data_IF_577519083104
#
_entry.id   IF_577519083104
#
_cell.length_a   1.000
_cell.length_b   1.000
_cell.length_c   1.000
_cell.angle_alpha   90.00
_cell.angle_beta   90.00
_cell.angle_gamma   90.00
#
_symmetry.space_group_name_H-M   'P 1'
#
loop_
_entity.id
_entity.type
_entity.pdbx_description
1 polymer ?
#
# COMPACT_ATOMS: atom_id res chain seq x y z
N UNK A 1 -28.61 1.79 -17.84
CA UNK A 1 -27.49 2.39 -16.54
C UNK A 1 -26.36 2.04 -17.27
N UNK A 2 -24.71 3.06 -17.18
CA UNK A 2 -24.17 2.34 -17.17
C UNK A 2 -23.68 1.70 -15.84
N UNK A 3 -22.63 0.29 -16.10
CA UNK A 3 -22.05 -0.43 -14.74
C UNK A 3 -20.98 0.56 -14.33
N UNK A 4 -20.56 1.57 -14.98
CA UNK A 4 -19.72 2.43 -14.01
C UNK A 4 -20.10 3.40 -13.71
N UNK A 5 -21.81 4.15 -14.01
CA UNK A 5 -21.87 4.97 -13.26
C UNK A 5 -22.71 4.20 -12.32
N UNK A 6 -23.47 3.40 -11.79
CA UNK A 6 -24.11 2.69 -10.73
C UNK A 6 -23.43 2.02 -9.81
N UNK A 7 -21.73 2.00 -10.19
CA UNK A 7 -20.97 1.54 -9.33
C UNK A 7 -20.31 2.89 -8.12
N UNK A 8 -20.23 3.79 -9.44
CA UNK A 8 -19.85 5.42 -8.64
C UNK A 8 -21.50 6.15 -8.26
N UNK A 9 -22.30 5.94 -8.05
CA UNK A 9 -23.40 5.99 -7.51
C UNK A 9 -23.62 5.29 -6.07
N UNK A 10 -22.99 3.65 -6.29
CA UNK A 10 -22.85 2.67 -4.49
C UNK A 10 -21.41 3.33 -3.78
N UNK A 11 -20.63 3.93 -4.58
CA UNK A 11 -19.53 4.19 -3.91
C UNK A 11 -19.77 5.65 -3.44
N UNK A 12 -19.91 6.96 -3.79
CA UNK A 12 -20.08 7.75 -2.96
C UNK A 12 -21.35 7.34 -1.87
N UNK A 13 -22.44 6.91 -2.19
CA UNK A 13 -23.29 6.41 -1.12
C UNK A 13 -22.96 5.85 0.10
N UNK A 14 -21.84 4.64 -0.53
CA UNK A 14 -20.72 4.10 0.56
C UNK A 14 -20.23 5.31 1.82
N UNK A 15 -19.41 6.20 1.03
CA UNK A 15 -18.52 6.96 1.81
C UNK A 15 -19.92 8.50 2.47
N UNK A 16 -20.91 8.34 2.55
CA UNK A 16 -21.78 9.07 2.67
C UNK A 16 -22.20 8.29 3.80
N UNK A 17 -22.52 7.19 3.72
CA UNK A 17 -23.10 6.09 5.08
C UNK A 17 -22.11 5.83 5.89
N UNK A 18 -20.45 6.74 5.71
CA UNK A 18 -19.50 6.32 6.37
C UNK A 18 -18.98 4.87 6.70
N UNK A 19 -18.94 4.10 5.62
CA UNK A 19 -18.29 3.26 5.08
C UNK A 19 -16.75 2.92 4.75
N UNK A 20 -16.54 4.12 4.57
CA UNK A 20 -14.64 4.28 3.88
C UNK A 20 -13.89 4.92 5.04
N UNK A 21 -12.83 4.27 5.20
CA UNK A 21 -11.23 4.74 5.86
C UNK A 21 -10.55 4.79 4.91
N UNK A 22 -9.26 4.97 4.67
CA UNK A 22 -8.15 5.30 3.81
C UNK A 22 -6.80 4.74 5.15
N UNK A 23 -6.75 3.61 4.82
CA UNK A 23 -5.01 3.33 5.20
C UNK A 23 -4.24 3.63 4.14
N UNK A 24 -2.79 4.31 4.77
CA UNK A 24 -1.84 5.05 4.06
C UNK A 24 -0.66 4.54 4.65
N UNK A 25 0.19 3.22 3.65
CA UNK A 25 1.49 2.60 4.09
C UNK A 25 2.73 4.13 4.18
N UNK A 26 2.96 4.73 4.93
CA UNK A 26 3.71 5.89 5.18
C UNK A 26 4.74 5.90 6.09
N UNK A 27 5.46 4.39 6.20
CA UNK A 27 6.97 4.38 6.32
C UNK A 27 7.68 4.20 5.42
N UNK A 28 7.74 4.79 4.96
CA UNK A 28 8.92 4.65 4.14
C UNK A 28 9.56 5.99 3.70
N UNK A 29 10.75 6.15 4.08
CA UNK A 29 11.92 7.69 3.99
C UNK A 29 12.12 7.85 2.53
N UNK A 30 12.13 9.38 1.86
CA UNK A 30 12.47 9.81 0.78
C UNK A 30 13.83 9.21 0.09
N UNK A 31 14.23 8.59 0.64
CA UNK A 31 15.70 8.77 0.57
C UNK A 31 16.36 8.21 -1.29
N UNK A 32 15.29 7.50 -1.58
CA UNK A 32 15.68 7.26 -2.89
C UNK A 32 15.44 8.23 -3.88
N UNK A 33 14.49 9.61 -3.34
CA UNK A 33 14.15 10.24 -3.97
C UNK A 33 15.67 11.74 -4.20
N UNK A 34 16.04 11.42 -2.75
CA UNK A 34 17.38 12.35 -2.31
C UNK A 34 16.95 13.27 -1.44
N UNK A 35 16.13 12.84 -0.42
CA UNK A 35 15.77 13.07 0.32
C UNK A 35 15.40 12.75 2.20
N UNK A 36 15.79 13.46 3.56
CA UNK A 36 15.71 12.30 4.53
C UNK A 36 14.41 12.68 4.82
N UNK A 37 13.53 12.80 4.48
CA UNK A 37 12.25 13.60 4.98
C UNK A 37 10.80 11.77 4.61
N UNK A 38 9.70 11.68 5.18
CA UNK A 38 9.28 10.91 5.27
C UNK A 38 8.53 11.26 3.67
N UNK A 39 8.46 10.16 3.07
CA UNK A 39 8.47 10.41 1.61
C UNK A 39 6.68 10.87 1.00
N UNK A 40 5.93 11.02 1.95
CA UNK A 40 4.61 11.83 1.72
C UNK A 40 5.09 13.55 1.44
N UNK A 41 5.89 13.55 2.55
CA UNK A 41 6.52 15.32 2.22
C UNK A 41 6.99 15.33 0.96
N UNK A 42 7.57 14.73 -0.13
CA UNK A 42 8.08 15.22 -1.30
C UNK A 42 7.13 15.83 -2.32
N UNK A 43 7.57 17.31 -2.59
CA UNK A 43 7.37 17.28 -3.90
C UNK A 43 7.74 17.20 -5.25
N UNK A 44 6.76 16.75 -6.15
CA UNK A 44 7.23 16.12 -7.50
C UNK A 44 7.45 17.06 -8.60
N UNK A 45 7.50 18.62 -8.43
CA UNK A 45 7.92 19.12 -9.29
C UNK A 45 6.37 19.86 -9.96
N UNK A 46 5.10 19.68 -9.53
CA UNK A 46 4.15 20.32 -10.30
C UNK A 46 4.02 22.12 -9.71
N UNK A 47 2.86 22.58 -10.46
CA UNK A 47 3.01 24.37 -10.77
C UNK A 47 2.31 24.71 -9.43
N UNK A 48 1.42 23.38 -8.44
CA UNK A 48 1.28 24.00 -7.46
C UNK A 48 2.26 23.96 -6.21
N UNK A 49 3.05 23.45 -6.59
CA UNK A 49 4.28 23.19 -5.11
C UNK A 49 3.92 22.08 -4.14
N UNK A 50 2.75 21.44 -4.45
CA UNK A 50 2.06 19.93 -3.10
C UNK A 50 2.77 19.73 -3.25
N UNK A 51 2.81 18.59 -2.04
CA UNK A 51 3.47 17.47 -1.45
C UNK A 51 3.01 16.01 -1.74
N UNK A 52 2.74 14.97 -1.91
CA UNK A 52 2.37 13.69 -2.11
C UNK A 52 1.30 13.63 -1.42
N UNK A 53 1.57 14.15 0.70
CA UNK A 53 0.36 14.03 1.38
C UNK A 53 -0.48 15.03 0.80
N UNK A 54 -0.34 16.24 0.51
CA UNK A 54 -1.40 17.24 0.46
C UNK A 54 -2.27 16.79 -1.10
N UNK A 55 -1.80 16.71 -2.30
CA UNK A 55 -2.49 16.03 -3.55
C UNK A 55 -3.41 14.48 -2.78
N UNK A 56 -3.02 13.70 -1.44
CA UNK A 56 -3.88 12.79 -1.05
C UNK A 56 -5.48 13.27 -0.43
N UNK A 57 -4.75 14.27 0.70
CA UNK A 57 -5.96 15.35 1.67
C UNK A 57 -7.06 16.41 0.47
N UNK A 58 -6.17 16.77 -0.86
CA UNK A 58 -7.26 17.25 -0.97
C UNK A 58 -8.22 16.28 -2.38
N UNK A 59 -7.88 15.31 -2.40
CA UNK A 59 -8.60 13.78 -3.20
C UNK A 59 -9.61 13.55 -2.03
N UNK A 60 -9.06 13.61 -0.67
CA UNK A 60 -10.19 13.12 0.46
C UNK A 60 -10.95 13.97 0.14
N UNK A 61 -11.01 15.21 0.72
CA UNK A 61 -11.59 16.84 0.87
C UNK A 61 -13.01 16.78 -0.74
N UNK A 62 -12.24 15.97 -1.48
CA UNK A 62 -13.09 16.14 -2.88
C UNK A 62 -14.07 15.13 -2.92
N UNK A 63 -13.96 14.00 -2.64
CA UNK A 63 -14.84 12.92 -2.49
C UNK A 63 -15.82 13.20 -1.20
N UNK A 64 -15.28 13.66 -0.35
CA UNK A 64 -16.36 13.57 0.92
C UNK A 64 -17.31 15.09 0.36
N UNK A 65 -17.33 16.12 -0.22
CA UNK A 65 -17.62 16.91 -1.11
C UNK A 65 -18.71 16.09 -1.92
N UNK A 66 -18.58 15.38 -2.64
CA UNK A 66 -19.22 14.59 -4.16
C UNK A 66 -19.52 13.77 -3.25
N UNK A 67 -19.74 13.18 -2.28
CA UNK A 67 -20.39 11.98 -1.53
C UNK A 67 -21.92 12.99 -1.16
N UNK A 68 -21.45 14.06 0.08
CA UNK A 68 -22.66 15.34 0.38
C UNK A 68 -23.42 15.82 -0.53
N UNK A 69 -22.66 16.32 -1.81
CA UNK A 69 -23.68 16.65 -2.64
C UNK A 69 -24.51 15.57 -3.54
N UNK A 70 -24.51 14.01 -3.40
CA UNK A 70 -25.00 13.65 -4.35
C UNK A 70 -25.94 12.91 -3.63
N UNK A 71 -25.96 13.20 -1.97
CA UNK A 71 -26.62 12.40 -1.03
C UNK A 71 -27.62 13.47 -0.63
N UNK A 72 -27.51 14.87 -0.80
CA UNK A 72 -28.30 15.87 -0.38
C UNK A 72 -27.74 16.02 1.98
N UNK A 73 -26.33 15.45 2.15
CA UNK A 73 -26.25 14.83 3.53
C UNK A 73 -25.46 16.48 4.15
N UNK A 74 -25.35 16.93 5.06
CA UNK A 74 -24.72 18.35 5.38
C UNK A 74 -23.31 17.98 5.68
N UNK A 75 -22.64 17.09 6.24
CA UNK A 75 -21.31 16.63 6.27
C UNK A 75 -21.00 15.38 5.92
N UNK A 76 -19.68 14.76 5.38
CA UNK A 76 -19.34 13.93 5.36
C UNK A 76 -18.08 13.86 5.54
N UNK A 77 -17.36 12.21 6.22
CA UNK A 77 -16.22 11.98 6.39
C UNK A 77 -14.87 10.96 6.14
N UNK A 78 -14.45 11.01 5.98
CA UNK A 78 -13.71 9.64 5.52
C UNK A 78 -12.47 9.82 6.17
N UNK A 79 -12.35 8.81 6.93
CA UNK A 79 -10.66 8.83 8.04
C UNK A 79 -10.00 8.40 7.59
N UNK A 80 -8.90 9.15 7.84
CA UNK A 80 -7.36 8.95 7.22
C UNK A 80 -6.24 8.24 8.43
N UNK A 81 -6.28 6.97 8.09
CA UNK A 81 -5.46 6.53 9.09
C UNK A 81 -3.59 6.45 8.04
N UNK A 82 -3.17 6.72 8.89
CA UNK A 82 -1.32 6.83 8.53
C UNK A 82 -0.91 5.90 8.96
N UNK A 83 0.00 4.97 8.68
CA UNK A 83 0.85 4.02 8.98
C UNK A 83 2.21 4.50 8.84
N UNK A 84 2.63 5.55 10.07
CA UNK A 84 4.51 5.48 9.91
C UNK A 84 4.89 4.37 10.35
N UNK A 85 6.38 5.04 10.59
CA UNK A 85 7.27 3.59 11.30
C UNK A 85 8.17 5.11 11.97
N UNK A 86 9.10 4.47 13.26
CA UNK A 86 10.01 4.85 13.87
C UNK A 86 10.54 5.96 13.54
N UNK A 87 10.86 6.16 11.86
CA UNK A 87 11.92 6.82 11.10
C UNK A 87 11.75 7.98 10.84
N UNK A 88 9.63 8.14 10.80
CA UNK A 88 8.73 8.84 9.88
C UNK A 88 8.19 9.61 10.65
N UNK A 89 7.38 9.03 12.04
CA UNK A 89 6.74 9.00 12.35
C UNK A 89 6.09 10.97 13.01
N UNK A 90 7.42 11.62 13.67
CA UNK A 90 7.83 12.65 14.19
C UNK A 90 7.58 13.58 13.46
N UNK A 91 8.14 13.29 11.93
CA UNK A 91 8.60 14.32 10.61
C UNK A 91 7.01 14.40 10.23
N UNK A 92 6.20 13.30 10.31
CA UNK A 92 5.26 13.17 9.48
C UNK A 92 3.61 14.39 10.34
N UNK A 93 3.45 14.00 11.67
CA UNK A 93 3.03 14.76 12.33
C UNK A 93 2.93 16.00 12.46
N UNK A 94 4.58 16.93 12.53
CA UNK A 94 4.74 18.02 12.50
C UNK A 94 4.43 18.49 11.39
N UNK A 95 4.81 18.14 10.22
CA UNK A 95 4.35 18.02 8.85
C UNK A 95 2.88 18.47 8.88
N UNK A 96 2.02 17.63 8.84
CA UNK A 96 0.37 17.84 8.84
C UNK A 96 0.27 19.21 9.49
N UNK A 97 0.36 19.36 11.06
CA UNK A 97 0.17 20.20 12.25
C UNK A 97 0.65 21.41 11.73
N UNK A 98 1.69 21.86 10.97
CA UNK A 98 2.27 22.72 9.90
C UNK A 98 1.64 23.59 9.12
N UNK A 99 0.90 22.28 8.35
CA UNK A 99 0.04 22.74 7.12
C UNK A 99 -1.55 22.37 7.60
N UNK A 100 -1.46 22.81 8.55
CA UNK A 100 -2.81 22.74 9.23
C UNK A 100 -3.60 21.33 8.24
N UNK A 101 -3.34 20.17 8.58
CA UNK A 101 -4.16 18.66 8.18
C UNK A 101 -4.22 19.06 6.70
N UNK A 102 -3.72 19.85 5.76
CA UNK A 102 -4.18 20.42 4.73
C UNK A 102 -5.59 20.85 4.27
N UNK A 103 -6.26 21.03 5.79
CA UNK A 103 -7.79 21.76 5.41
C UNK A 103 -8.69 20.20 5.89
N UNK A 104 -8.22 19.18 6.30
CA UNK A 104 -9.10 18.22 7.14
C UNK A 104 -8.98 18.65 8.28
N UNK A 105 -10.06 18.69 9.22
CA UNK A 105 -10.27 18.04 10.23
C UNK A 105 -9.10 17.14 11.09
N UNK A 106 -8.63 17.61 12.10
CA UNK A 106 -7.19 16.81 13.02
C UNK A 106 -7.79 15.50 13.03
N UNK A 107 -9.08 15.09 14.09
CA UNK A 107 -9.63 13.94 14.28
C UNK A 107 -9.96 13.11 13.51
N UNK A 108 -10.20 13.47 12.12
CA UNK A 108 -10.33 12.56 11.18
C UNK A 108 -8.77 12.16 10.46
N UNK A 109 -7.79 12.34 11.08
CA UNK A 109 -6.32 12.25 10.75
C UNK A 109 -5.59 11.48 11.85
N UNK A 110 -6.05 9.95 11.59
CA UNK A 110 -4.92 9.34 12.99
C UNK A 110 -3.45 8.42 12.67
N UNK A 111 -2.43 8.99 12.90
CA UNK A 111 -1.66 8.27 12.71
C UNK A 111 -1.38 7.21 13.90
N UNK A 112 -0.44 6.38 13.23
CA UNK A 112 0.02 5.47 13.96
C UNK A 112 1.12 4.84 13.54
N UNK A 113 2.36 4.31 14.43
CA UNK A 113 3.61 3.96 14.19
C UNK A 113 3.20 1.99 13.63
N UNK A 114 3.77 1.58 12.57
CA UNK A 114 4.40 0.31 12.14
C UNK A 114 5.55 0.38 13.23
N UNK A 115 6.06 -0.86 13.14
CA UNK A 115 7.43 -1.19 13.88
C UNK A 115 8.33 -2.82 13.09
N UNK A 116 9.25 -2.63 13.46
CA UNK A 116 10.70 -3.25 13.18
C UNK A 116 11.20 -4.45 13.60
N UNK A 117 11.21 -5.34 12.84
CA UNK A 117 11.82 -6.70 12.64
C UNK A 117 13.12 -6.44 12.73
N UNK A 118 13.85 -7.05 14.12
CA UNK A 118 15.58 -6.42 13.53
C UNK A 118 16.42 -7.44 12.55
N UNK A 119 17.39 -6.77 12.03
CA UNK A 119 17.97 -7.66 10.84
C UNK A 119 18.43 -8.67 11.45
N UNK A 120 18.88 -10.02 10.48
CA UNK A 120 19.97 -10.83 11.00
C UNK A 120 21.02 -10.89 10.11
N UNK A 121 22.34 -11.50 10.23
CA UNK A 121 23.51 -11.33 9.74
C UNK A 121 23.50 -12.71 9.47
N UNK A 122 24.07 -13.43 8.47
CA UNK A 122 24.32 -14.66 7.16
C UNK A 122 24.85 -15.71 7.92
N UNK A 123 25.15 -15.84 9.49
CA UNK A 123 25.74 -16.95 10.76
C UNK A 123 24.33 -16.46 12.10
N UNK A 124 23.45 -16.05 11.33
CA UNK A 124 21.80 -15.96 12.53
C UNK A 124 22.10 -15.28 13.42
N UNK A 125 23.03 -13.95 13.32
CA UNK A 125 23.16 -13.24 14.91
C UNK A 125 21.84 -11.65 14.33
N UNK A 126 21.49 -10.92 15.10
CA UNK A 126 21.57 -10.21 15.37
C UNK A 126 22.03 -8.67 15.19
N UNK A 127 21.74 -7.94 13.45
CA UNK A 127 22.84 -6.83 13.45
C UNK A 127 22.55 -5.78 14.47
N UNK A 128 23.27 -5.04 14.97
CA UNK A 128 23.75 -4.07 16.05
C UNK A 128 24.15 -2.79 15.35
N UNK A 129 23.03 -2.19 15.06
CA UNK A 129 23.29 -0.86 14.17
C UNK A 129 23.90 0.19 15.24
N UNK A 130 23.22 -0.09 16.61
CA UNK A 130 23.84 0.45 18.07
C UNK A 130 23.72 -0.84 19.18
N UNK A 131 24.27 -0.65 20.62
CA UNK A 131 24.06 -1.36 21.43
C UNK A 131 22.65 -2.01 22.09
N UNK A 132 21.42 -1.22 21.72
CA UNK A 132 20.58 -1.16 22.85
C UNK A 132 18.90 -0.98 21.87
N UNK A 133 18.71 -1.65 20.55
CA UNK A 133 17.36 -0.99 20.43
C UNK A 133 16.44 -2.04 19.24
N UNK A 134 14.80 -2.20 19.46
CA UNK A 134 13.92 -3.31 17.89
C UNK A 134 12.27 -2.93 18.64
N UNK A 135 11.46 -2.92 18.41
CA UNK A 135 9.87 -3.14 18.49
C UNK A 135 9.03 -2.78 17.24
N UNK A 136 7.31 -3.51 17.42
CA UNK A 136 6.56 -3.85 16.14
C UNK A 136 4.97 -3.69 16.44
N UNK A 137 4.28 -3.28 15.07
CA UNK A 137 2.65 -3.23 14.89
C UNK A 137 1.70 -2.47 14.21
N UNK A 138 0.61 -2.82 13.78
CA UNK A 138 -0.50 -1.95 12.87
C UNK A 138 -1.99 -2.64 13.13
N UNK A 139 -3.06 -1.47 13.60
CA UNK A 139 -4.50 -1.36 13.52
C UNK A 139 -5.30 -1.06 12.91
N UNK A 140 -4.85 -1.02 11.68
CA UNK A 140 -6.43 -0.57 10.68
C UNK A 140 -6.51 -1.30 9.28
N UNK A 141 -5.75 -2.29 9.38
CA UNK A 141 -6.36 -3.39 8.30
C UNK A 141 -6.91 -4.31 8.97
N UNK A 142 -7.24 -4.35 10.61
CA UNK A 142 -8.26 -4.75 11.38
C UNK A 142 -10.12 -4.42 11.46
N UNK A 143 -10.88 -2.37 11.48
CA UNK A 143 -12.17 -2.01 11.27
C UNK A 143 -12.48 -1.54 9.52
N UNK A 144 -11.69 -1.72 8.75
CA UNK A 144 -11.78 -2.60 7.21
C UNK A 144 -12.36 -4.04 7.22
N UNK A 145 -11.26 -5.24 6.94
CA UNK A 145 -11.55 -6.35 7.27
C UNK A 145 -12.64 -8.36 7.71
N UNK A 146 -13.82 -8.81 8.30
CA UNK A 146 -15.23 -8.69 8.86
C UNK A 146 -16.31 -8.60 7.78
N UNK A 147 -17.51 -7.02 6.99
CA UNK A 147 -18.37 -6.73 6.79
C UNK A 147 -18.58 -7.77 5.43
N UNK A 148 -17.32 -7.84 4.62
CA UNK A 148 -17.59 -9.03 3.60
C UNK A 148 -17.89 -10.51 3.77
N UNK A 149 -18.01 -11.01 5.09
CA UNK A 149 -17.39 -12.22 5.36
C UNK A 149 -16.69 -13.50 5.31
N UNK A 150 -15.64 -12.41 4.52
CA UNK A 150 -14.01 -13.20 3.80
C UNK A 150 -13.06 -13.47 5.05
N UNK A 151 -12.48 -14.26 5.28
CA UNK A 151 -11.11 -14.41 5.81
C UNK A 151 -9.89 -14.08 5.33
N UNK A 152 -9.82 -13.26 4.24
CA UNK A 152 -9.31 -12.31 3.65
C UNK A 152 -9.73 -11.64 2.05
N UNK A 153 -9.12 -10.70 1.95
CA UNK A 153 -8.88 -10.06 0.29
C UNK A 153 -7.67 -9.58 0.16
N UNK A 154 -7.76 -8.36 -0.75
CA UNK A 154 -6.64 -7.28 -0.79
C UNK A 154 -6.34 -6.35 -1.73
N UNK A 155 -5.15 -5.07 -1.30
CA UNK A 155 -4.97 -4.26 -3.05
C UNK A 155 -4.78 -4.71 -3.93
N UNK A 156 -5.15 -4.11 -5.04
CA UNK A 156 -4.71 -4.68 -6.26
C UNK A 156 -4.76 -3.36 -7.67
N UNK A 157 -4.21 -3.47 -8.99
CA UNK A 157 -4.56 -2.49 -9.75
C UNK A 157 -4.07 -3.53 -10.85
N UNK A 158 -4.18 -2.71 -12.39
CA UNK A 158 -2.98 -3.61 -13.78
C UNK A 158 -2.00 -3.07 -13.53
N UNK A 159 -1.38 -4.12 -13.96
CA UNK A 159 0.15 -4.17 -14.39
C UNK A 159 0.22 -3.27 -16.28
N UNK A 160 0.99 -2.29 -16.11
CA UNK A 160 0.76 -1.53 -17.32
C UNK A 160 1.65 -1.78 -18.22
N UNK A 161 3.11 -2.73 -18.31
CA UNK A 161 4.18 -3.19 -18.88
C UNK A 161 4.75 -4.51 -18.78
N UNK A 162 4.83 -4.83 -19.68
CA UNK A 162 4.93 -7.14 -19.03
C UNK A 162 5.94 -7.05 -18.28
N UNK A 163 6.94 -6.49 -18.10
CA UNK A 163 8.30 -5.83 -17.42
C UNK A 163 8.38 -5.48 -15.79
N UNK A 164 6.99 -5.13 -16.01
CA UNK A 164 7.09 -4.19 -14.31
C UNK A 164 7.41 -5.16 -13.75
N UNK A 165 7.94 -4.62 -12.37
CA UNK A 165 8.91 -5.24 -11.36
C UNK A 165 8.18 -5.30 -10.05
N UNK A 166 7.07 -6.41 -10.02
CA UNK A 166 6.02 -5.85 -8.93
C UNK A 166 5.61 -7.63 -8.77
N UNK A 167 4.57 -8.05 -8.16
CA UNK A 167 4.06 -9.15 -7.81
C UNK A 167 3.07 -9.19 -8.33
N UNK A 168 2.51 -10.28 -8.95
CA UNK A 168 0.82 -10.49 -10.01
C UNK A 168 0.04 -11.84 -9.34
N UNK A 169 -1.22 -11.69 -9.54
CA UNK A 169 -2.25 -12.80 -9.29
C UNK A 169 -2.12 -13.70 -10.08
N UNK A 170 -2.01 -15.28 -9.66
CA UNK A 170 -1.67 -16.46 -10.14
C UNK A 170 -2.76 -17.30 -9.66
N UNK A 171 -4.18 -17.91 -10.43
CA UNK A 171 -4.70 -19.06 -9.79
C UNK A 171 -4.14 -20.77 -10.41
N UNK A 172 -3.32 -20.93 -9.27
CA UNK A 172 -2.78 -22.56 -9.52
C UNK A 172 -3.71 -23.64 -9.78
N UNK A 173 -3.95 -23.57 -11.15
CA UNK A 173 -4.88 -24.72 -11.88
C UNK A 173 -6.64 -23.99 -12.05
N UNK A 174 -6.94 -25.20 -12.37
CA UNK A 174 -8.55 -25.14 -12.59
C UNK A 174 -9.08 -25.10 -11.17
N UNK A 175 -10.14 -24.52 -10.04
CA UNK A 175 -10.24 -24.28 -9.03
C UNK A 175 -9.42 -24.06 -8.12
N UNK A 176 -7.98 -24.50 -8.10
CA UNK A 176 -6.89 -24.47 -6.79
C UNK A 176 -7.14 -22.80 -6.57
N UNK A 177 -5.81 -22.90 -5.37
CA UNK A 177 -5.84 -21.44 -4.86
C UNK A 177 -5.14 -20.35 -5.42
N UNK A 178 -5.38 -19.45 -4.96
CA UNK A 178 -5.10 -17.81 -5.71
C UNK A 178 -3.59 -17.79 -4.70
N UNK A 179 -2.49 -17.14 -5.78
CA UNK A 179 -1.44 -16.99 -4.79
C UNK A 179 -1.14 -15.85 -5.72
N UNK A 180 0.08 -15.13 -5.28
CA UNK A 180 0.84 -14.04 -5.93
C UNK A 180 2.29 -15.12 -6.23
N UNK A 181 2.77 -13.94 -6.92
CA UNK A 181 4.25 -14.88 -7.63
C UNK A 181 4.80 -13.60 -7.59
N UNK A 182 5.92 -13.61 -7.48
CA UNK A 182 6.92 -12.32 -7.27
C UNK A 182 8.01 -12.13 -8.55
N UNK A 183 8.01 -10.95 -8.73
CA UNK A 183 8.45 -11.08 -10.45
C UNK A 183 9.89 -11.48 -10.53
N UNK A 184 10.63 -11.67 -9.24
CA UNK A 184 11.80 -12.57 -9.05
C UNK A 184 11.89 -14.14 -8.66
N UNK A 185 10.67 -14.22 -9.12
CA UNK A 185 10.27 -16.28 -9.15
C UNK A 185 9.54 -16.59 -10.22
N UNK A 186 8.82 -15.59 -10.85
CA UNK A 186 8.56 -15.39 -12.10
C UNK A 186 9.69 -15.95 -13.29
N UNK A 187 9.77 -17.22 -14.03
CA UNK A 187 10.44 -17.44 -14.80
C UNK A 187 10.35 -16.23 -16.28
N UNK A 188 11.29 -15.83 -16.35
CA UNK A 188 11.06 -14.78 -18.00
C UNK A 188 10.46 -15.50 -19.15
N UNK A 189 9.83 -16.96 -19.44
CA UNK A 189 9.36 -17.73 -20.49
C UNK A 189 8.02 -17.28 -20.14
N UNK A 190 7.88 -17.20 -18.58
CA UNK A 190 6.24 -17.41 -18.15
C UNK A 190 6.16 -15.43 -18.11
N UNK A 191 6.78 -14.58 -17.32
CA UNK A 191 6.79 -13.43 -17.10
C UNK A 191 6.28 -12.77 -18.95
N UNK A 192 6.83 -13.22 -20.14
CA UNK A 192 6.92 -13.19 -21.47
C UNK A 192 5.64 -13.51 -21.89
N UNK A 193 4.67 -14.85 -21.41
CA UNK A 193 3.73 -15.79 -22.10
C UNK A 193 2.89 -14.83 -22.23
N UNK A 194 2.54 -15.05 -23.65
CA UNK A 194 0.95 -14.29 -24.52
C UNK A 194 0.17 -15.43 -24.68
N UNK A 195 -1.03 -15.00 -24.28
CA UNK A 195 -2.07 -15.54 -24.69
C UNK A 195 -2.77 -15.49 -26.09
N UNK A 196 -2.15 -16.46 -26.83
CA UNK A 196 -2.25 -16.26 -28.28
C UNK A 196 -3.66 -16.21 -28.65
N UNK A 197 -4.90 -16.53 -27.60
CA UNK A 197 -6.29 -16.18 -28.38
C UNK A 197 -6.46 -14.26 -28.69
N UNK A 198 -5.81 -13.83 -27.43
CA UNK A 198 -6.21 -12.14 -27.31
C UNK A 198 -4.77 -11.16 -27.67
N UNK A 199 -3.71 -11.79 -27.72
CA UNK A 199 -2.35 -11.14 -27.96
C UNK A 199 -1.92 -10.40 -26.53
N UNK A 200 -2.52 -10.49 -25.36
CA UNK A 200 -2.56 -9.78 -24.02
C UNK A 200 -1.08 -11.12 -23.43
N UNK A 201 -0.53 -10.46 -22.60
CA UNK A 201 0.59 -11.15 -21.29
C UNK A 201 -0.81 -12.11 -20.86
N UNK A 202 -0.12 -13.14 -20.27
CA UNK A 202 -1.04 -14.12 -19.68
C UNK A 202 -0.63 -14.41 -18.15
N UNK A 203 0.12 -13.10 -17.42
CA UNK A 203 0.11 -12.53 -16.34
C UNK A 203 0.59 -10.93 -16.69
N UNK A 204 -1.09 -10.33 -16.42
CA UNK A 204 -1.15 -8.97 -16.58
C UNK A 204 -1.75 -7.37 -15.40
N UNK A 205 -2.11 -8.47 -14.13
CA UNK A 205 -2.81 -7.57 -12.86
C UNK A 205 -1.53 -7.82 -11.91
N UNK A 206 -1.86 -6.94 -11.14
CA UNK A 206 -0.37 -6.51 -10.17
C UNK A 206 -1.05 -5.43 -8.59
N UNK A 207 -0.17 -5.24 -7.93
CA UNK A 207 -0.62 -4.74 -6.53
C UNK A 207 -0.11 -3.93 -6.52
N UNK A 208 -0.88 -2.68 -6.45
CA UNK A 208 0.23 -0.68 -6.76
C UNK A 208 -0.68 0.15 -5.86
N UNK A 209 -2.10 0.40 -5.57
CA UNK A 209 -2.78 1.30 -5.35
C UNK A 209 -3.51 1.63 -4.15
N UNK A 210 -5.25 0.48 -4.84
CA UNK A 210 -6.34 0.95 -3.62
C UNK A 210 -6.71 -0.91 -3.02
N UNK A 211 -6.86 -0.51 -1.86
CA UNK A 211 -6.52 -1.39 -0.92
C UNK A 211 -8.31 -1.91 -0.67
N UNK A 212 -8.72 -3.32 -0.50
CA UNK A 212 -10.23 -3.44 0.12
C UNK A 212 -9.97 -4.66 1.03
N UNK A 213 -10.43 -5.15 2.15
CA UNK A 213 -11.05 -6.12 3.06
C UNK A 213 -11.40 -5.33 3.71
N UNK A 214 -13.02 -6.52 4.45
CA UNK A 214 -14.33 -5.45 5.17
C UNK A 214 -14.13 -6.10 6.75
N UNK A 215 -14.56 -5.66 7.71
CA UNK A 215 -13.39 -6.24 9.46
C UNK A 215 -12.97 -7.26 10.20
N UNK A 216 -12.04 -8.18 10.55
CA UNK A 216 -12.00 -9.73 10.86
C UNK A 216 -11.12 -10.67 11.81
N UNK A 217 -11.53 -11.51 12.49
CA UNK A 217 -11.46 -12.66 12.08
C UNK A 217 -9.95 -13.40 11.76
N UNK A 218 -9.07 -12.92 11.84
CA UNK A 218 -7.54 -13.14 11.48
C UNK A 218 -7.11 -13.70 12.64
N UNK A 219 -7.77 -14.75 13.08
CA UNK A 219 -7.25 -15.90 14.18
C UNK A 219 -5.99 -16.58 13.98
N UNK A 220 -5.18 -16.05 13.00
CA UNK A 220 -4.19 -17.13 12.27
C UNK A 220 -2.73 -15.97 11.83
N UNK A 221 -3.28 -15.49 10.92
CA UNK A 221 -2.65 -14.32 9.95
C UNK A 221 -0.96 -14.12 10.69
N UNK A 222 -1.24 -13.16 11.92
CA UNK A 222 -0.24 -13.27 12.70
C UNK A 222 1.22 -13.78 12.89
N UNK A 223 0.16 -15.52 13.35
CA UNK A 223 0.94 -16.76 13.86
C UNK A 223 2.05 -17.11 12.38
N UNK A 224 1.11 -17.15 11.18
CA UNK A 224 1.07 -18.15 9.77
C UNK A 224 1.87 -17.18 8.81
N UNK A 225 1.83 -15.65 8.97
CA UNK A 225 2.80 -14.53 8.36
C UNK A 225 4.35 -15.05 7.62
N UNK A 226 4.43 -15.31 6.81
CA UNK A 226 5.60 -15.14 6.09
C UNK A 226 6.62 -14.02 6.39
N UNK A 227 7.68 -14.55 6.85
CA UNK A 227 9.01 -13.32 6.34
C UNK A 227 9.26 -13.71 5.08
N UNK A 228 9.43 -12.36 4.08
CA UNK A 228 10.21 -12.84 3.13
C UNK A 228 11.43 -12.26 3.34
N UNK A 229 12.56 -12.78 2.66
CA UNK A 229 14.10 -12.67 3.16
C UNK A 229 14.73 -11.71 2.09
N UNK A 230 15.28 -10.31 2.34
CA UNK A 230 15.59 -9.62 1.66
C UNK A 230 16.82 -9.29 1.94
N UNK A 231 17.94 -9.91 1.12
CA UNK A 231 19.80 -9.53 1.69
C UNK A 231 19.83 -8.04 1.05
N UNK A 232 20.64 -7.67 2.22
CA UNK A 232 20.74 -5.97 2.51
C UNK A 232 21.82 -5.82 2.62
N UNK A 233 23.16 -4.82 2.32
CA UNK A 233 24.41 -3.94 3.11
C UNK A 233 23.32 -3.18 4.35
N UNK A 234 24.07 -3.44 5.28
CA UNK A 234 23.31 -3.04 6.53
C UNK A 234 24.28 -1.99 8.12
N UNK A 235 24.18 -1.27 7.95
CA UNK A 235 24.70 -0.29 8.88
C UNK A 235 24.96 -1.58 10.04
N UNK A 236 26.30 -1.35 10.97
CA UNK A 236 26.65 -1.85 12.08
C UNK A 236 27.78 -1.07 12.78
N UNK A 237 28.03 -1.79 13.83
CA UNK A 237 29.06 -1.37 15.21
C UNK A 237 30.82 -1.05 14.44
N UNK A 238 30.37 -2.35 12.97
CA UNK A 238 31.60 -2.26 12.51
C UNK A 238 31.81 -1.93 11.20
N UNK A 239 30.78 -0.84 11.23
CA UNK A 239 30.82 -0.10 10.07
C UNK A 239 29.18 -0.81 8.91
N UNK A 240 29.80 -1.81 7.90
CA UNK A 240 28.56 -2.38 7.55
C UNK A 240 28.91 -4.57 7.04
N UNK A 241 27.63 -4.57 7.61
CA UNK A 241 27.79 -6.03 6.95
C UNK A 241 26.55 -6.29 5.95
N UNK A 242 26.90 -7.88 5.51
CA UNK A 242 25.79 -7.98 4.70
C UNK A 242 25.27 -8.97 5.85
N UNK A 243 23.41 -8.69 5.57
CA UNK A 243 22.56 -9.35 6.32
C UNK A 243 20.92 -9.52 5.77
N UNK A 244 20.17 -10.47 6.13
CA UNK A 244 18.41 -10.52 6.11
C UNK A 244 17.89 -9.37 6.54
N UNK A 245 17.24 -8.37 6.26
CA UNK A 245 15.54 -7.83 6.64
C UNK A 245 14.64 -8.90 6.64
N UNK A 246 14.18 -8.89 6.98
CA UNK A 246 12.43 -9.98 7.24
C UNK A 246 11.51 -8.83 6.69
N UNK A 247 10.64 -8.95 6.00
CA UNK A 247 9.86 -7.87 5.59
C UNK A 247 8.07 -8.64 5.36
N UNK A 248 7.17 -8.50 5.93
CA UNK A 248 6.07 -9.12 5.67
C UNK A 248 5.42 -7.88 4.83
N UNK A 249 4.86 -8.83 4.03
CA UNK A 249 4.10 -7.71 2.72
C UNK A 249 2.51 -8.10 2.95
N UNK A 250 1.97 -6.93 2.59
CA UNK A 250 0.38 -6.67 3.09
C UNK A 250 -0.51 -7.33 1.95
N UNK A 251 0.05 -7.98 1.02
CA UNK A 251 -0.26 -9.05 0.11
C UNK A 251 -0.22 -10.75 0.28
N UNK A 252 0.82 -10.72 1.53
CA UNK A 252 0.83 -11.75 2.01
C UNK A 252 -0.59 -12.52 2.54
N UNK A 253 -1.66 -11.84 2.87
CA UNK A 253 -2.82 -11.62 3.52
C UNK A 253 -3.86 -12.75 2.12
N UNK A 254 -3.75 -11.84 1.04
CA UNK A 254 -4.76 -12.99 -0.21
C UNK A 254 -5.19 -14.25 0.34
N UNK A 255 -4.00 -15.24 0.54
CA UNK A 255 -4.04 -16.61 0.36
C UNK A 255 -5.30 -17.24 1.44
N UNK A 256 -5.27 -15.74 2.20
CA UNK A 256 -6.22 -16.40 3.54
C UNK A 256 -7.76 -15.86 2.92
N UNK A 257 -8.25 -15.52 1.86
CA UNK A 257 -9.60 -14.71 1.06
C UNK A 257 -10.20 -15.95 0.34
N UNK A 258 -11.26 -16.22 0.98
CA UNK A 258 -12.66 -16.95 0.63
C UNK A 258 -12.96 -16.59 -0.62
N UNK A 259 -12.51 -14.86 -1.26
CA UNK A 259 -12.74 -14.61 -2.53
C UNK A 259 -12.20 -13.65 -2.43
N UNK A 260 -12.11 -13.07 -3.76
CA UNK A 260 -10.97 -12.26 -4.67
C UNK A 260 -11.30 -11.40 -5.77
N UNK A 261 -11.53 -10.11 -6.01
CA UNK A 261 -11.77 -9.57 -7.32
C UNK A 261 -11.02 -9.03 -7.86
N UNK A 262 -10.82 -8.46 -9.49
CA UNK A 262 -9.88 -7.75 -9.91
C UNK A 262 -10.51 -6.81 -10.77
N UNK A 263 -10.35 -5.46 -10.59
CA UNK A 263 -10.49 -4.37 -11.34
C UNK A 263 -9.68 -3.99 -12.45
N UNK A 264 -10.18 -3.33 -13.63
CA UNK A 264 -9.20 -2.53 -14.65
C UNK A 264 -9.37 -1.13 -14.63
N UNK A 265 -8.15 -0.29 -14.06
CA UNK A 265 -7.93 0.52 -14.39
C UNK A 265 -6.71 1.27 -15.31
N UNK A 266 -7.16 2.53 -16.21
CA UNK A 266 -5.80 3.02 -17.15
C UNK A 266 -4.75 3.30 -15.79
N UNK A 267 -3.52 3.07 -16.67
CA UNK A 267 -2.47 3.15 -15.74
C UNK A 267 -2.15 4.75 -15.42
N UNK A 268 -2.28 5.63 -16.97
CA UNK A 268 -2.29 7.17 -17.03
C UNK A 268 -3.30 7.94 -16.48
N UNK A 269 -4.40 7.39 -15.92
CA UNK A 269 -5.34 8.05 -15.20
C UNK A 269 -4.75 7.81 -13.37
N UNK A 270 -4.10 6.08 -13.20
CA UNK A 270 -4.48 5.73 -12.11
C UNK A 270 -3.05 5.49 -11.11
N UNK A 271 -1.98 5.70 -12.42
CA UNK A 271 -0.82 5.37 -11.36
C UNK A 271 0.15 5.74 -11.90
N UNK A 272 0.93 6.89 -11.17
CA UNK A 272 2.41 7.62 -11.91
C UNK A 272 3.01 7.15 -10.21
N UNK A 273 4.01 6.05 -10.15
CA UNK A 273 5.08 5.33 -8.90
C UNK A 273 6.36 6.15 -8.68
N UNK A 274 6.20 7.78 -7.97
CA UNK A 274 7.77 8.23 -7.36
C UNK A 274 8.07 7.41 -6.69
N UNK A 275 9.30 6.93 -7.47
CA UNK A 275 10.20 6.05 -6.82
C UNK A 275 11.82 6.18 -6.86
N UNK A 276 12.35 6.80 -7.80
CA UNK A 276 13.74 7.13 -8.00
C UNK A 276 13.41 8.80 -8.00
N UNK A 277 14.68 9.36 -7.89
CA UNK A 277 15.03 10.69 -7.96
C UNK A 277 14.92 11.31 -9.64
N UNK A 278 14.63 12.48 -9.88
CA UNK A 278 14.91 12.85 -11.51
C UNK A 278 15.78 12.27 -11.88
N UNK A 279 16.12 12.00 -13.38
CA UNK A 279 17.07 11.44 -14.35
C UNK A 279 17.33 9.62 -14.13
N UNK A 280 17.16 9.33 -13.25
CA UNK A 280 16.83 7.39 -12.82
C UNK A 280 15.89 7.02 -13.83
N UNK A 281 16.21 6.55 -14.94
CA UNK A 281 15.40 5.32 -15.93
C UNK A 281 14.62 4.16 -14.89
N UNK A 282 13.24 3.89 -15.43
CA UNK A 282 12.39 3.10 -14.74
C UNK A 282 13.00 1.71 -15.27
#
# INVERSE_FOLDING_TARGET
MDHKERWWKMGLKAVSEGKLAVLLLSGGQGTRLGSSDPKGCFNVGLPSGKSLFQLQAERILCVQRLAAQAMNEGSVTIHWYIMTSPFTDDATGKFFESHKYFGLEADQVTFFQQGTTPCISKDGRYVMETPFKVRVADPTFLGYFIDKGVAAAAKVVRKAYPQEKVGVFVRRGKGGPLTVVEYTELDQSLASAVNQQTGRLRFCWSVLTHVYFGFSKSNGLEKDSIYHLAEKKIPSIHGYTMGLKLEQFIFDAFPYAPSTALFEVLREEEFAPVKNANGFKL
#
